data_IF_580961635800
#
_entry.id   IF_580961635800
#
_cell.length_a   1.000
_cell.length_b   1.000
_cell.length_c   1.000
_cell.angle_alpha   90.00
_cell.angle_beta   90.00
_cell.angle_gamma   90.00
#
_symmetry.space_group_name_H-M   'P 1'
#
loop_
_entity.id
_entity.type
_entity.pdbx_description
1 polymer ?
#
# COMPACT_ATOMS: atom_id res chain seq x y z
N UNK A 1 -6.81 9.75 12.57
CA UNK A 1 -7.23 8.11 12.64
C UNK A 1 -6.37 7.00 12.60
N UNK A 2 -6.02 6.65 14.30
CA UNK A 2 -4.77 5.43 13.43
C UNK A 2 -5.48 4.44 13.08
N UNK A 3 -5.58 4.39 11.54
CA UNK A 3 -6.14 2.71 11.07
C UNK A 3 -5.23 1.52 11.57
N UNK A 4 -6.06 0.42 12.38
CA UNK A 4 -5.62 -0.56 13.23
C UNK A 4 -5.65 -1.57 11.85
N UNK A 5 -4.28 -2.10 11.30
CA UNK A 5 -3.85 -3.01 10.29
C UNK A 5 -4.37 -4.74 10.94
N UNK A 6 -4.55 -4.67 12.42
CA UNK A 6 -5.23 -5.98 12.54
C UNK A 6 -6.66 -6.23 12.20
N UNK A 7 -7.24 -5.02 12.07
CA UNK A 7 -8.83 -5.24 11.51
C UNK A 7 -8.93 -5.32 10.16
N UNK A 8 -8.11 -4.56 9.15
CA UNK A 8 -7.89 -4.57 8.09
C UNK A 8 -7.78 -5.49 7.39
N UNK A 9 -6.34 -6.15 7.85
CA UNK A 9 -5.74 -7.43 7.33
C UNK A 9 -6.44 -8.35 6.81
N UNK A 10 -7.34 -8.95 7.80
CA UNK A 10 -8.17 -10.66 7.43
C UNK A 10 -9.21 -10.19 6.06
N UNK A 11 -9.49 -8.72 5.53
CA UNK A 11 -10.09 -8.62 4.73
C UNK A 11 -9.62 -8.46 3.39
N UNK A 12 -8.43 -7.88 3.36
CA UNK A 12 -7.56 -8.14 2.35
C UNK A 12 -6.85 -9.33 2.04
N UNK A 13 -6.09 -10.13 3.09
CA UNK A 13 -6.02 -11.39 2.80
C UNK A 13 -6.97 -12.02 1.60
N UNK A 14 -8.36 -12.04 2.59
CA UNK A 14 -9.42 -12.51 1.75
C UNK A 14 -9.59 -12.37 0.41
N UNK A 15 -9.56 -11.23 0.04
CA UNK A 15 -9.57 -10.39 -1.28
C UNK A 15 -8.58 -10.61 -2.02
N UNK A 16 -7.56 -10.88 -1.61
CA UNK A 16 -6.24 -11.67 -2.36
C UNK A 16 -6.42 -13.02 -2.56
N UNK A 17 -6.71 -13.94 -1.83
CA UNK A 17 -6.22 -15.36 -1.61
C UNK A 17 -8.03 -16.00 -2.01
N UNK A 18 -9.16 -15.46 -1.90
CA UNK A 18 -10.29 -15.79 -2.14
C UNK A 18 -10.61 -16.88 -0.68
N UNK A 19 -9.47 -17.02 0.51
CA UNK A 19 -10.19 -17.60 1.60
C UNK A 19 -9.68 -17.21 3.08
N UNK A 20 -10.39 -17.53 3.90
CA UNK A 20 -9.55 -17.35 5.61
C UNK A 20 -8.17 -16.82 5.53
N UNK A 21 -7.72 -16.09 6.38
CA UNK A 21 -5.80 -15.84 6.44
C UNK A 21 -5.34 -17.05 7.06
N UNK A 22 -6.06 -17.68 7.61
CA UNK A 22 -5.93 -19.64 8.69
C UNK A 22 -5.33 -20.73 7.20
N UNK A 23 -6.32 -20.61 6.04
CA UNK A 23 -5.74 -21.10 4.82
C UNK A 23 -5.20 -20.45 3.90
N UNK A 24 -4.39 -19.95 3.71
CA UNK A 24 -4.09 -18.86 3.17
C UNK A 24 -2.61 -19.39 3.12
N UNK A 25 -1.80 -18.88 2.09
CA UNK A 25 -0.20 -18.94 2.07
C UNK A 25 0.32 -17.65 2.40
N UNK A 26 1.78 -17.83 2.96
CA UNK A 26 2.68 -16.84 3.15
C UNK A 26 2.60 -15.93 2.19
N UNK A 27 2.56 -15.72 0.75
CA UNK A 27 2.59 -15.29 -0.34
C UNK A 27 1.31 -14.49 -0.44
N UNK A 28 0.08 -14.86 -0.58
CA UNK A 28 -1.03 -14.57 -0.14
C UNK A 28 -1.25 -13.75 0.83
N UNK A 29 -0.70 -13.72 2.18
CA UNK A 29 -0.62 -13.11 3.41
C UNK A 29 0.17 -11.81 3.45
N UNK A 30 1.10 -12.18 2.74
CA UNK A 30 2.44 -10.78 2.40
C UNK A 30 1.44 -9.94 1.31
N UNK A 31 0.93 -10.62 0.57
CA UNK A 31 -0.01 -9.64 -0.50
C UNK A 31 -1.09 -9.05 0.11
N UNK A 32 -1.75 -9.44 1.02
CA UNK A 32 -2.84 -8.83 1.86
C UNK A 32 -2.18 -7.76 2.44
N UNK A 33 -1.22 -7.96 3.20
CA UNK A 33 -0.43 -7.30 4.07
C UNK A 33 -0.20 -5.67 3.23
N UNK A 34 0.76 -6.24 2.08
CA UNK A 34 0.99 -5.18 0.95
C UNK A 34 -0.21 -4.08 0.51
N UNK A 35 -1.46 -4.78 0.50
CA UNK A 35 -2.57 -3.80 0.19
C UNK A 35 -3.39 -3.40 1.14
N UNK A 36 -3.11 -3.67 2.37
CA UNK A 36 -3.36 -3.20 3.90
C UNK A 36 -2.37 -1.68 3.57
N UNK A 37 -1.30 -1.85 3.63
CA UNK A 37 -0.55 -0.81 3.78
C UNK A 37 -1.06 0.62 3.05
N UNK A 38 -1.12 0.22 1.39
CA UNK A 38 -1.21 0.36 0.57
C UNK A 38 -2.91 1.57 0.52
N UNK A 39 -3.39 0.94 1.33
CA UNK A 39 -5.05 1.08 1.39
C UNK A 39 -4.50 2.51 2.49
N UNK A 40 -4.12 2.21 3.73
CA UNK A 40 -3.60 3.21 4.70
C UNK A 40 -3.06 4.51 4.08
N UNK A 41 -1.97 4.78 3.02
CA UNK A 41 -1.44 6.06 3.06
C UNK A 41 -2.08 6.30 1.59
N UNK A 42 -3.15 6.10 0.79
CA UNK A 42 -3.48 5.93 -0.49
C UNK A 42 -4.81 7.18 -0.30
N UNK A 43 -5.28 7.90 0.62
CA UNK A 43 -6.13 8.93 1.50
C UNK A 43 -5.38 10.24 1.50
N UNK A 44 -3.71 9.74 1.91
CA UNK A 44 -2.75 10.82 1.79
C UNK A 44 -2.09 11.33 0.49
N UNK A 45 -1.73 10.21 -0.20
CA UNK A 45 -1.56 10.19 -1.07
C UNK A 45 -2.18 11.32 -2.26
N UNK A 46 -3.89 10.89 -2.15
CA UNK A 46 -4.35 11.51 -2.65
C UNK A 46 -4.62 13.40 -3.01
N UNK A 47 -4.73 13.30 -1.04
CA UNK A 47 -4.71 14.38 -0.78
C UNK A 47 -3.27 15.21 -1.13
N UNK A 48 -1.91 14.51 -0.64
CA UNK A 48 -0.92 15.66 -1.52
C UNK A 48 -0.61 15.58 -2.79
N UNK A 49 -1.12 14.76 -3.80
CA UNK A 49 -1.33 15.05 -5.13
C UNK A 49 -2.31 16.03 -5.04
N UNK A 50 -3.80 16.47 -4.57
CA UNK A 50 -4.71 17.77 -5.42
C UNK A 50 -4.04 19.00 -4.58
N UNK A 51 -3.21 18.66 -3.42
CA UNK A 51 -2.72 19.82 -2.68
C UNK A 51 -1.29 20.35 -3.97
N UNK A 52 -0.51 19.58 -4.26
CA UNK A 52 0.55 20.01 -5.11
C UNK A 52 0.39 20.05 -6.56
N UNK A 53 -0.44 19.73 -7.30
CA UNK A 53 -1.35 20.11 -8.91
C UNK A 53 -1.47 22.06 -8.72
N UNK A 54 -1.60 22.54 -7.42
CA UNK A 54 -2.07 24.05 -7.63
C UNK A 54 -0.40 24.71 -8.30
N UNK A 55 0.76 24.21 -7.74
CA UNK A 55 1.96 24.78 -7.35
C UNK A 55 3.01 24.41 -8.39
N UNK A 56 4.08 25.04 -9.07
CA UNK A 56 4.89 24.38 -9.57
C UNK A 56 5.85 23.33 -8.66
N UNK A 57 5.82 22.21 -9.47
CA UNK A 57 6.51 20.79 -9.16
C UNK A 57 8.07 20.23 -10.06
N UNK A 58 8.75 19.85 -9.00
CA UNK A 58 9.87 19.08 -9.87
C UNK A 58 9.88 18.10 -10.10
N UNK A 59 10.70 18.06 -11.25
CA UNK A 59 10.59 16.60 -12.34
C UNK A 59 11.73 15.81 -12.00
N UNK A 60 12.02 15.02 -11.50
CA UNK A 60 13.43 14.10 -11.27
C UNK A 60 13.39 12.92 -12.28
N UNK A 61 14.36 13.52 -13.25
CA UNK A 61 14.80 12.68 -14.34
C UNK A 61 16.12 11.85 -14.01
N UNK A 62 15.68 10.68 -14.31
CA UNK A 62 17.16 9.40 -14.28
C UNK A 62 17.02 8.44 -15.31
N UNK A 63 18.26 7.84 -15.87
CA UNK A 63 18.09 6.98 -16.47
C UNK A 63 17.77 5.33 -15.54
N UNK A 64 17.63 5.17 -14.24
CA UNK A 64 17.35 4.23 -13.69
C UNK A 64 16.49 4.75 -11.98
N UNK A 65 15.94 3.66 -11.75
CA UNK A 65 15.11 4.13 -10.33
C UNK A 65 15.57 2.56 -10.06
N UNK A 66 16.07 2.11 -8.54
CA UNK A 66 16.36 1.12 -8.03
C UNK A 66 15.88 0.91 -6.43
N UNK A 67 14.44 0.55 -6.84
CA UNK A 67 13.16 0.46 -5.48
C UNK A 67 13.89 -0.25 -4.69
N UNK A 68 13.78 -1.66 -4.98
CA UNK A 68 13.70 -2.82 -3.91
C UNK A 68 12.59 -3.10 -3.94
N UNK A 69 12.48 -3.97 -2.27
CA UNK A 69 11.29 -4.17 -1.86
C UNK A 69 10.92 -3.03 -1.10
N UNK A 70 9.50 -2.44 -0.97
CA UNK A 70 8.59 -1.40 -0.35
C UNK A 70 8.71 -1.49 1.05
N UNK A 71 7.65 -2.30 1.36
CA UNK A 71 7.12 -3.09 2.56
C UNK A 71 7.94 -3.02 4.16
N UNK A 72 9.02 -2.87 3.84
CA UNK A 72 9.48 -2.69 5.10
C UNK A 72 10.78 -1.48 5.24
N UNK A 73 9.83 -0.65 4.33
CA UNK A 73 11.27 0.83 4.24
C UNK A 73 10.51 1.94 5.15
#
# INVERSE_FOLDING_TARGET
MTLDLTQSLPSHVRATSGRPVEDSTLMEVWQGLSAAIVDQIADNWAATTERYAKGRQEHYFSAEFLMGRALLN
#
